data_IF_218998087724
#
_entry.id   IF_218998087724
#
_cell.length_a   1.000
_cell.length_b   1.000
_cell.length_c   1.000
_cell.angle_alpha   90.00
_cell.angle_beta   90.00
_cell.angle_gamma   90.00
#
_symmetry.space_group_name_H-M   'P 1'
#
loop_
_entity.id
_entity.type
_entity.pdbx_description
1 polymer ?
#
# COMPACT_ATOMS: atom_id res chain seq x y z
N UNK A 1 -1.47 46.16 -39.81
CA UNK A 1 -0.33 45.86 -39.24
C UNK A 1 -0.49 44.97 -37.62
N UNK A 2 -0.05 43.90 -37.94
CA UNK A 2 0.05 42.75 -36.64
C UNK A 2 -1.23 43.04 -35.50
N UNK A 3 -2.15 42.00 -35.55
CA UNK A 3 -2.03 40.56 -34.93
C UNK A 3 -1.50 40.70 -33.59
N UNK A 4 -2.27 40.06 -32.28
CA UNK A 4 -2.31 38.72 -31.78
C UNK A 4 -3.35 38.82 -30.76
N UNK A 5 -3.76 38.01 -31.20
CA UNK A 5 -5.00 36.89 -30.14
C UNK A 5 -4.22 36.29 -28.77
N UNK A 6 -4.48 37.23 -27.97
CA UNK A 6 -4.38 36.53 -26.04
C UNK A 6 -4.61 35.22 -26.21
N UNK A 7 -4.05 34.50 -26.28
CA UNK A 7 -3.95 32.55 -25.98
C UNK A 7 -3.53 32.68 -24.26
N UNK A 8 -4.63 32.25 -23.60
CA UNK A 8 -4.45 32.15 -22.50
C UNK A 8 -3.39 30.61 -22.01
N UNK A 9 -2.25 30.27 -21.68
CA UNK A 9 -1.18 29.35 -21.79
C UNK A 9 -2.63 28.35 -21.53
N UNK A 10 -2.50 27.24 -22.13
CA UNK A 10 -3.38 26.19 -21.66
C UNK A 10 -2.21 25.29 -20.36
N UNK A 11 -3.11 25.60 -19.71
CA UNK A 11 -2.70 24.40 -18.70
C UNK A 11 -2.89 22.54 -19.28
N UNK A 12 -1.72 22.50 -19.53
CA UNK A 12 -1.82 21.05 -19.99
C UNK A 12 -3.12 20.26 -18.93
N UNK A 13 -3.51 19.67 -20.24
CA UNK A 13 -4.95 19.07 -19.87
C UNK A 13 -4.27 18.07 -18.68
N UNK A 14 -4.48 17.70 -17.72
CA UNK A 14 -3.85 17.02 -17.31
C UNK A 14 -4.81 15.69 -17.24
N UNK A 15 -3.62 14.60 -17.95
CA UNK A 15 -4.29 13.44 -18.30
C UNK A 15 -4.61 12.26 -16.83
N UNK A 16 -5.98 11.93 -17.21
CA UNK A 16 -6.48 11.17 -16.27
C UNK A 16 -5.52 10.13 -15.79
N UNK A 17 -4.80 9.80 -14.38
CA UNK A 17 -4.09 9.09 -13.80
C UNK A 17 -4.97 7.43 -14.12
N UNK A 18 -3.33 6.58 -14.64
CA UNK A 18 -3.44 5.31 -14.67
C UNK A 18 -2.32 4.22 -14.20
N UNK A 19 -3.12 2.83 -13.92
CA UNK A 19 -1.62 1.99 -13.24
C UNK A 19 -0.62 1.97 -13.96
N UNK A 20 -0.30 2.89 -14.68
CA UNK A 20 1.06 2.68 -15.07
C UNK A 20 1.76 4.23 -14.39
N UNK A 21 1.26 5.06 -14.15
CA UNK A 21 1.76 6.10 -13.02
C UNK A 21 1.81 6.08 -11.87
N UNK A 22 1.26 4.39 -11.22
CA UNK A 22 1.63 4.72 -9.68
C UNK A 22 3.02 3.63 -9.78
N UNK A 23 4.02 4.53 -8.44
CA UNK A 23 5.27 4.06 -8.44
C UNK A 23 5.43 2.70 -8.71
N UNK A 24 6.53 2.26 -8.92
CA UNK A 24 7.18 1.09 -8.70
C UNK A 24 6.94 -0.36 -7.96
N UNK A 25 7.19 1.07 -6.91
CA UNK A 25 7.37 0.49 -5.10
C UNK A 25 5.94 0.16 -4.52
N UNK A 26 5.30 0.53 -5.16
CA UNK A 26 4.03 0.38 -4.78
C UNK A 26 3.12 -0.89 -5.13
N UNK A 27 3.81 -1.27 -6.85
CA UNK A 27 3.14 -2.15 -7.53
C UNK A 27 3.43 -3.52 -6.74
N UNK A 28 2.10 -4.32 -6.98
CA UNK A 28 2.12 -5.41 -6.51
C UNK A 28 3.45 -6.59 -6.89
N UNK A 29 3.95 -6.49 -7.34
CA UNK A 29 4.75 -7.27 -8.30
C UNK A 29 6.31 -6.89 -7.64
N UNK A 30 5.96 -5.72 -6.39
CA UNK A 30 7.12 -5.45 -5.77
C UNK A 30 7.39 -5.67 -4.32
N UNK A 31 6.23 -6.75 -4.05
CA UNK A 31 5.87 -7.39 -2.74
C UNK A 31 7.47 -8.01 -2.11
N UNK A 32 7.79 -8.49 -2.75
CA UNK A 32 9.11 -9.03 -1.91
C UNK A 32 10.79 -7.82 -1.59
N UNK A 33 10.05 -6.43 -1.83
CA UNK A 33 10.69 -5.37 -1.78
C UNK A 33 10.47 -5.29 -0.16
N UNK A 34 8.96 -4.78 -0.04
CA UNK A 34 8.09 -4.51 1.69
C UNK A 34 8.52 -5.39 2.06
N UNK A 35 8.74 -6.99 1.54
CA UNK A 35 8.86 -7.86 2.73
C UNK A 35 10.40 -7.97 3.41
N UNK A 36 11.28 -7.52 2.73
CA UNK A 36 12.79 -7.28 2.79
C UNK A 36 12.87 -5.90 3.91
N UNK A 37 11.87 -5.28 4.01
CA UNK A 37 12.10 -4.26 5.17
C UNK A 37 11.37 -4.48 6.10
N UNK A 38 10.73 -5.57 6.43
CA UNK A 38 10.44 -6.57 7.38
C UNK A 38 11.44 -6.35 8.17
N UNK A 39 11.68 -6.49 9.65
CA UNK A 39 12.29 -7.43 10.57
C UNK A 39 12.78 -8.68 10.69
N UNK A 40 13.27 -9.78 10.67
CA UNK A 40 13.06 -10.99 11.00
C UNK A 40 12.58 -10.92 12.27
N UNK A 41 12.84 -10.45 13.22
CA UNK A 41 12.02 -10.60 14.46
C UNK A 41 11.11 -9.75 14.65
N UNK A 42 9.90 -10.14 15.60
CA UNK A 42 9.04 -9.19 16.07
C UNK A 42 9.82 -8.03 16.84
N UNK A 43 8.88 -6.72 16.64
CA UNK A 43 9.40 -5.60 17.90
C UNK A 43 8.19 -5.75 18.86
N UNK A 44 8.94 -5.82 19.84
CA UNK A 44 7.19 -5.87 20.82
C UNK A 44 6.67 -4.66 21.99
N UNK A 45 7.61 -3.43 20.99
CA UNK A 45 7.00 -2.09 21.48
C UNK A 45 5.84 -1.53 20.18
N UNK A 46 5.93 -2.29 18.95
CA UNK A 46 4.98 -2.19 17.93
C UNK A 46 4.00 -2.94 18.16
N UNK A 47 2.15 -2.54 17.66
CA UNK A 47 1.42 -2.93 18.20
C UNK A 47 0.96 -3.98 17.14
N UNK A 48 1.37 -3.40 15.92
CA UNK A 48 1.22 -4.34 14.48
C UNK A 48 2.02 -5.77 14.49
N UNK A 49 3.08 -5.64 15.04
CA UNK A 49 4.13 -6.61 15.06
C UNK A 49 3.74 -7.68 15.77
N UNK A 50 3.55 -7.11 17.43
CA UNK A 50 2.91 -8.41 18.23
C UNK A 50 1.90 -9.04 18.62
N UNK A 51 0.17 -7.90 17.33
CA UNK A 51 -0.84 -8.49 16.72
C UNK A 51 -0.69 -9.64 15.43
N UNK A 52 0.42 -9.72 14.71
CA UNK A 52 0.78 -10.76 13.12
C UNK A 52 1.42 -11.17 14.09
N UNK A 53 2.89 -11.27 14.62
CA UNK A 53 3.29 -12.32 15.45
C UNK A 53 2.55 -13.21 16.76
N UNK A 54 1.85 -12.49 17.15
CA UNK A 54 1.41 -13.39 19.04
C UNK A 54 -0.20 -13.31 18.53
N UNK A 55 -0.67 -12.43 18.09
CA UNK A 55 -2.33 -12.09 18.45
C UNK A 55 -2.44 -11.44 19.82
N UNK A 56 -1.92 -10.79 20.17
CA UNK A 56 -1.45 -9.68 20.76
C UNK A 56 -1.20 -8.49 21.32
N UNK A 57 -1.52 -7.17 21.84
CA UNK A 57 -1.29 -6.59 22.08
C UNK A 57 0.08 -6.25 23.04
N UNK A 58 0.77 -4.98 22.89
CA UNK A 58 2.38 -5.37 23.22
C UNK A 58 2.65 -5.16 24.41
N UNK A 59 1.60 -5.16 25.54
CA UNK A 59 0.97 -4.97 27.11
C UNK A 59 1.04 -6.15 27.64
N UNK A 60 0.26 -6.97 26.84
CA UNK A 60 0.27 -8.43 27.03
C UNK A 60 1.24 -9.25 26.39
N UNK A 61 2.51 -9.19 25.66
CA UNK A 61 4.07 -9.63 25.07
C UNK A 61 4.44 -9.36 26.22
N UNK A 62 4.64 -8.34 26.87
CA UNK A 62 5.71 -7.59 28.20
C UNK A 62 5.24 -8.46 29.25
N UNK A 63 3.83 -8.82 29.69
CA UNK A 63 3.54 -9.65 30.71
C UNK A 63 3.97 -11.21 30.74
N UNK A 64 4.11 -11.14 29.27
CA UNK A 64 4.78 -13.08 29.33
C UNK A 64 6.31 -13.05 29.01
N UNK A 65 7.13 -13.92 30.17
CA UNK A 65 8.17 -13.98 30.35
C UNK A 65 9.19 -14.66 28.82
N UNK A 66 9.82 -14.18 28.84
CA UNK A 66 10.83 -14.34 27.51
C UNK A 66 10.60 -15.40 27.02
N UNK A 67 11.00 -16.79 28.38
CA UNK A 67 11.27 -18.31 27.53
C UNK A 67 10.05 -19.09 27.37
N UNK A 68 8.59 -18.04 28.12
CA UNK A 68 7.11 -18.54 27.63
C UNK A 68 6.09 -18.00 27.05
N UNK A 69 6.80 -17.06 26.02
CA UNK A 69 6.43 -16.75 25.09
C UNK A 69 5.49 -17.47 23.69
N UNK A 70 3.91 -17.06 23.17
CA UNK A 70 3.93 -17.90 22.23
C UNK A 70 5.02 -18.03 21.01
N UNK A 71 4.64 -18.96 20.15
CA UNK A 71 5.26 -19.45 19.11
C UNK A 71 5.31 -18.21 18.05
N UNK A 72 6.22 -17.66 17.67
CA UNK A 72 5.70 -16.44 16.07
C UNK A 72 5.31 -17.39 15.30
N UNK A 73 4.17 -16.55 15.09
CA UNK A 73 3.06 -17.19 13.55
C UNK A 73 4.53 -16.55 12.38
N UNK A 74 4.26 -17.99 11.31
CA UNK A 74 5.94 -18.05 10.40
C UNK A 74 4.84 -17.10 9.48
N UNK A 75 3.47 -16.47 9.45
CA UNK A 75 3.37 -15.52 8.71
C UNK A 75 2.81 -14.09 8.74
N UNK A 76 3.97 -13.99 9.99
CA UNK A 76 3.35 -12.02 10.01
C UNK A 76 4.42 -11.51 9.83
N UNK A 77 5.83 -11.78 8.82
CA UNK A 77 6.07 -10.39 7.90
C UNK A 77 5.57 -10.65 6.78
N UNK A 78 4.41 -11.47 6.66
CA UNK A 78 3.91 -11.14 5.34
C UNK A 78 2.52 -10.50 5.29
N UNK A 79 2.00 -10.73 6.81
CA UNK A 79 0.64 -10.06 6.65
C UNK A 79 1.26 -8.04 7.32
N UNK A 80 2.24 -7.70 8.28
CA UNK A 80 3.15 -6.53 8.36
C UNK A 80 3.04 -5.80 6.63
N UNK A 81 3.90 -7.18 5.89
CA UNK A 81 4.42 -6.52 4.58
C UNK A 81 2.87 -5.90 4.00
N UNK A 82 2.40 -6.59 3.38
CA UNK A 82 0.86 -6.46 2.82
C UNK A 82 0.32 -5.21 2.98
N UNK A 83 -0.28 -4.95 4.85
CA UNK A 83 -0.47 -4.49 5.36
C UNK A 83 0.12 -2.71 5.14
N UNK A 84 1.25 -2.46 4.95
CA UNK A 84 2.25 -1.59 4.72
C UNK A 84 2.08 -0.73 3.50
N UNK A 85 2.50 -2.00 2.48
CA UNK A 85 1.76 -2.14 0.85
C UNK A 85 0.60 -1.31 0.93
N UNK A 86 -0.03 -2.03 1.39
CA UNK A 86 -1.84 -1.73 1.06
C UNK A 86 -1.62 -0.48 1.46
N UNK A 87 -1.26 0.05 2.62
CA UNK A 87 -1.30 1.64 3.12
C UNK A 87 -1.08 2.55 2.60
N UNK A 88 -0.07 2.27 1.93
CA UNK A 88 0.95 3.66 1.10
C UNK A 88 0.58 3.50 -0.57
N UNK A 89 -0.04 1.90 -1.22
CA UNK A 89 -1.19 2.65 -2.55
C UNK A 89 -2.00 3.18 -1.76
N UNK A 90 -3.12 2.99 -0.79
CA UNK A 90 -4.37 3.99 -0.15
C UNK A 90 -4.12 5.47 -0.28
N UNK A 91 -2.94 5.34 0.38
CA UNK A 91 -2.05 6.62 0.55
C UNK A 91 -2.21 7.51 -0.60
N UNK A 92 -1.43 6.67 -1.70
CA UNK A 92 -1.33 7.56 -3.10
C UNK A 92 -2.47 7.87 -4.04
N UNK A 93 -3.55 6.79 -3.46
CA UNK A 93 -4.78 7.40 -4.13
C UNK A 93 -5.18 8.18 -3.62
N UNK A 94 -5.04 8.29 -2.66
CA UNK A 94 -5.84 9.49 -1.66
C UNK A 94 -5.27 11.08 -1.86
N UNK A 95 -3.51 11.42 -2.20
CA UNK A 95 -3.24 11.89 -2.57
C UNK A 95 -3.35 12.46 -3.96
N UNK A 96 -3.87 11.69 -4.59
CA UNK A 96 -4.25 11.43 -6.18
C UNK A 96 -5.57 12.21 -6.21
N UNK A 97 -6.54 11.95 -4.98
CA UNK A 97 -7.66 12.20 -5.23
C UNK A 97 -8.78 11.47 -6.42
N UNK A 98 -8.08 9.67 -6.11
CA UNK A 98 -8.91 8.56 -6.29
C UNK A 98 -9.71 7.83 -5.23
N UNK A 99 -9.53 8.48 -4.44
CA UNK A 99 -10.57 8.33 -2.89
C UNK A 99 -11.88 8.70 -3.33
N UNK A 100 -13.21 8.18 -3.09
CA UNK A 100 -14.51 7.74 -2.66
C UNK A 100 -14.27 8.58 -1.40
N UNK A 101 -15.60 10.05 -1.33
CA UNK A 101 -15.77 10.40 0.24
C UNK A 101 -16.72 9.47 0.59
N UNK A 102 -16.12 8.40 1.38
CA UNK A 102 -17.30 7.62 2.13
C UNK A 102 -16.42 7.79 3.74
N UNK A 103 -17.45 7.61 4.78
CA UNK A 103 -17.40 7.72 6.12
C UNK A 103 -16.10 7.35 6.38
N UNK A 104 -14.80 8.22 7.30
CA UNK A 104 -13.95 8.09 7.76
C UNK A 104 -13.32 6.12 7.74
N UNK A 105 -13.95 5.91 8.07
CA UNK A 105 -13.86 4.20 8.69
C UNK A 105 -13.68 3.06 7.44
N UNK A 106 -13.58 3.72 6.14
CA UNK A 106 -13.84 2.64 4.90
C UNK A 106 -12.98 3.46 4.58
N UNK A 107 -11.71 4.20 4.09
CA UNK A 107 -11.23 4.60 2.90
C UNK A 107 -11.71 3.79 1.83
N UNK A 108 -12.00 3.94 0.40
CA UNK A 108 -12.79 3.63 -0.53
C UNK A 108 -12.20 4.05 -2.19
N UNK A 109 -11.76 3.69 -3.26
CA UNK A 109 -11.77 4.20 -4.22
C UNK A 109 -12.27 3.45 -5.30
N UNK A 110 -12.51 4.32 -6.55
CA UNK A 110 -13.33 3.48 -7.14
C UNK A 110 -12.93 2.15 -7.65
N UNK A 111 -14.11 0.98 -7.94
CA UNK A 111 -13.49 -0.30 -8.46
C UNK A 111 -12.68 -0.70 -9.10
N UNK A 112 -12.22 0.22 -10.50
CA UNK A 112 -10.96 0.30 -11.73
C UNK A 112 -9.78 0.76 -10.44
N UNK A 113 -9.71 1.20 -9.56
CA UNK A 113 -8.72 1.57 -8.57
C UNK A 113 -8.68 0.63 -7.37
N UNK A 114 -9.17 -0.50 -7.39
CA UNK A 114 -9.97 -1.34 -6.52
C UNK A 114 -8.25 -1.89 -6.08
N UNK A 115 -7.80 -2.38 -5.20
CA UNK A 115 -6.23 -3.66 -5.49
C UNK A 115 -6.37 -4.31 -5.74
N UNK A 116 -7.90 -5.20 -5.82
CA UNK A 116 -7.68 -6.71 -6.90
C UNK A 116 -7.37 -6.08 -8.30
N UNK A 117 -7.61 -4.93 -9.19
CA UNK A 117 -7.83 -4.72 -10.41
C UNK A 117 -6.55 -4.23 -10.57
N UNK A 118 -5.87 -3.43 -9.71
CA UNK A 118 -3.89 -3.21 -10.12
C UNK A 118 -3.39 -4.19 -9.73
N UNK A 119 -3.78 -5.67 -8.98
CA UNK A 119 -3.03 -7.09 -9.09
C UNK A 119 -3.06 -7.46 -10.44
N UNK A 120 -4.22 -7.82 -10.87
CA UNK A 120 -4.65 -8.43 -12.37
C UNK A 120 -4.08 -7.43 -13.30
N UNK A 121 -3.62 -5.98 -13.60
CA UNK A 121 -2.99 -5.14 -14.47
C UNK A 121 -1.69 -6.03 -14.36
N UNK A 122 -1.16 -5.83 -13.16
CA UNK A 122 0.11 -5.94 -12.80
C UNK A 122 0.78 -7.31 -13.18
N UNK A 123 -0.38 -8.62 -12.99
CA UNK A 123 -0.02 -10.26 -13.35
C UNK A 123 -0.38 -9.87 -15.28
N UNK A 124 -0.71 -9.58 -15.92
CA UNK A 124 -1.12 -9.31 -17.25
C UNK A 124 0.12 -8.48 -17.82
N UNK A 125 0.94 -7.45 -17.51
CA UNK A 125 1.50 -7.09 -17.82
C UNK A 125 3.17 -7.80 -17.53
N UNK A 126 2.91 -8.64 -16.65
CA UNK A 126 4.36 -9.43 -16.38
C UNK A 126 4.44 -10.83 -17.41
N UNK A 127 2.89 -11.21 -17.41
CA UNK A 127 2.72 -12.21 -18.23
C UNK A 127 2.95 -12.09 -19.48
N UNK A 128 2.67 -10.59 -19.99
CA UNK A 128 2.64 -10.21 -21.56
C UNK A 128 4.54 -10.34 -21.85
N UNK A 129 5.16 -10.34 -20.79
CA UNK A 129 6.92 -9.95 -21.39
C UNK A 129 7.30 -11.41 -21.42
N UNK A 130 6.98 -12.43 -21.40
CA UNK A 130 7.36 -13.39 -21.74
C UNK A 130 7.33 -13.96 -23.06
#
# INVERSE_FOLDING_TARGET
MVKRSGGHPGHPRQRALRFEDVPAKLRPSSFLQWLAEVPEHPDHDDADHCEAAYGLEPEEVAQVPRGQRPAVASHWRTMIAVAAQWDSYWQWCDENGLTLNGSRSRRSVPREWSWTAFTRWDEERRGGQR
#
